data_IF_115398724051
#
_entry.id   IF_115398724051
#
_cell.length_a   1.000
_cell.length_b   1.000
_cell.length_c   1.000
_cell.angle_alpha   90.00
_cell.angle_beta   90.00
_cell.angle_gamma   90.00
#
_symmetry.space_group_name_H-M   'P 1'
#
loop_
_entity.id
_entity.type
_entity.pdbx_description
1 polymer ?
#
# COMPACT_ATOMS: atom_id res chain seq x y z
N UNK A 1 11.71 -5.32 -8.30
CA UNK A 1 10.38 -6.21 -7.96
C UNK A 1 8.90 -5.22 -7.68
N UNK A 2 8.98 -4.65 -6.75
CA UNK A 2 8.66 -3.66 -6.31
C UNK A 2 7.97 -2.23 -6.94
N UNK A 3 8.77 -1.78 -7.75
CA UNK A 3 9.13 -1.33 -9.15
C UNK A 3 8.35 -1.30 -9.90
N UNK A 4 8.18 -3.04 -10.58
CA UNK A 4 7.46 -3.28 -11.50
C UNK A 4 6.39 -3.28 -11.25
N UNK A 5 5.68 -3.44 -9.95
CA UNK A 5 4.42 -3.48 -9.62
C UNK A 5 3.58 -2.42 -8.87
N UNK A 6 4.84 -1.46 -8.66
CA UNK A 6 4.09 -0.21 -8.84
C UNK A 6 3.50 0.57 -10.26
N UNK A 7 4.60 0.18 -11.57
CA UNK A 7 4.28 0.54 -12.40
C UNK A 7 2.95 0.06 -12.78
N UNK A 8 2.45 -1.29 -12.88
CA UNK A 8 1.95 -1.77 -13.23
C UNK A 8 0.32 -1.05 -12.77
N UNK A 9 0.91 -0.76 -11.32
CA UNK A 9 -0.65 -0.17 -10.25
C UNK A 9 -1.64 0.72 -11.50
N UNK A 10 -0.40 1.55 -11.79
CA UNK A 10 -0.72 3.09 -12.67
C UNK A 10 -1.47 2.43 -13.65
N UNK A 11 -2.12 1.23 -14.16
CA UNK A 11 -2.81 1.11 -15.50
C UNK A 11 -3.95 0.31 -14.78
N UNK A 12 -5.44 1.02 -14.84
CA UNK A 12 -6.15 0.56 -14.34
C UNK A 12 -6.97 -0.57 -14.89
N UNK A 13 -5.90 -0.96 -16.15
CA UNK A 13 -7.18 -1.61 -16.87
C UNK A 13 -7.54 -2.69 -16.24
N UNK A 14 -6.45 -3.41 -15.39
CA UNK A 14 -6.45 -5.01 -14.16
C UNK A 14 -8.15 -4.79 -13.62
N UNK A 15 -8.50 -3.73 -13.53
CA UNK A 15 -9.65 -3.97 -12.24
C UNK A 15 -10.86 -4.14 -12.93
N UNK A 16 -11.08 -5.16 -12.08
CA UNK A 16 -12.48 -6.02 -12.35
C UNK A 16 -13.36 -5.99 -11.67
N UNK A 17 -14.85 -6.25 -12.30
CA UNK A 17 -16.42 -5.79 -11.40
C UNK A 17 -16.41 -6.08 -9.47
N UNK A 18 -15.41 -7.14 -9.45
CA UNK A 18 -15.96 -7.73 -8.23
C UNK A 18 -14.72 -7.43 -7.87
N UNK A 19 -13.96 -6.35 -7.06
CA UNK A 19 -13.05 -5.72 -6.60
C UNK A 19 -13.23 -5.64 -4.86
N UNK A 20 -12.25 -6.56 -3.98
CA UNK A 20 -11.99 -5.92 -2.55
C UNK A 20 -12.29 -4.12 -2.39
N UNK A 21 -12.99 -3.86 -0.90
CA UNK A 21 -12.81 -2.56 -0.96
C UNK A 21 -11.75 -1.84 -0.88
N UNK A 22 -10.42 -3.11 -0.47
CA UNK A 22 -9.10 -2.44 -0.59
C UNK A 22 -8.75 -2.31 -1.85
N UNK A 23 -9.20 -3.10 -2.89
CA UNK A 23 -8.51 -2.77 -4.24
C UNK A 23 -9.41 -1.33 -5.11
N UNK A 24 -10.51 -1.57 -4.06
CA UNK A 24 -11.33 -0.36 -5.00
C UNK A 24 -10.69 0.76 -4.30
N UNK A 25 -10.26 0.91 -3.07
CA UNK A 25 -9.47 2.19 -2.68
C UNK A 25 -8.48 2.11 -3.46
N UNK A 26 -7.17 1.39 -3.99
CA UNK A 26 -6.29 1.47 -4.22
C UNK A 26 -6.96 1.51 -6.06
N UNK A 27 -7.38 1.33 -6.49
CA UNK A 27 -7.81 1.97 -7.76
C UNK A 27 -7.93 3.42 -8.23
N UNK A 28 -8.59 4.17 -6.80
CA UNK A 28 -8.77 4.89 -6.50
C UNK A 28 -7.89 6.69 -6.44
N UNK A 29 -7.04 5.35 -5.85
CA UNK A 29 -5.87 5.96 -5.63
C UNK A 29 -4.50 6.50 -7.20
N UNK A 30 -4.94 5.63 -7.91
CA UNK A 30 -4.34 5.29 -8.95
C UNK A 30 -4.97 5.95 -10.04
N UNK A 31 -6.28 6.26 -9.66
CA UNK A 31 -6.48 6.99 -10.93
C UNK A 31 -6.92 8.26 -10.42
N UNK A 32 -6.10 8.77 -9.02
CA UNK A 32 -6.31 10.23 -9.00
C UNK A 32 -4.50 10.85 -8.75
N UNK A 33 -3.65 9.89 -9.17
CA UNK A 33 -2.63 10.15 -9.20
C UNK A 33 -1.81 10.25 -8.23
N UNK A 34 -2.42 9.79 -7.40
CA UNK A 34 -2.29 9.51 -5.77
C UNK A 34 -1.03 8.83 -5.25
N UNK A 35 -0.48 8.40 -6.06
CA UNK A 35 0.97 6.99 -5.86
C UNK A 35 2.43 7.56 -5.99
N UNK A 36 2.79 7.81 -4.97
CA UNK A 36 4.08 8.13 -4.64
C UNK A 36 4.98 7.10 -5.32
N UNK A 37 5.48 8.25 -6.49
CA UNK A 37 6.82 7.31 -7.80
C UNK A 37 8.32 6.98 -7.15
N UNK A 38 8.54 7.46 -6.07
CA UNK A 38 10.31 7.58 -5.84
C UNK A 38 10.10 7.32 -4.28
N UNK A 39 9.09 6.26 -4.00
CA UNK A 39 9.66 6.00 -2.89
C UNK A 39 11.10 4.70 -2.43
N UNK A 40 11.65 4.97 -1.82
CA UNK A 40 12.95 4.32 -1.80
C UNK A 40 12.37 2.36 -1.40
N UNK A 41 12.41 1.66 -1.59
CA UNK A 41 11.52 0.63 -0.63
C UNK A 41 13.01 -0.23 0.04
N UNK A 42 13.76 -0.04 0.18
CA UNK A 42 14.95 -0.79 0.86
C UNK A 42 14.82 -0.08 1.95
N UNK A 43 14.85 1.51 2.56
CA UNK A 43 14.79 2.07 3.80
C UNK A 43 13.49 2.83 4.02
N UNK A 44 13.12 3.26 2.77
CA UNK A 44 11.02 4.03 3.33
C UNK A 44 11.84 5.61 4.08
N UNK A 45 12.85 5.94 3.50
CA UNK A 45 13.27 7.09 3.34
C UNK A 45 12.24 8.39 3.49
N UNK A 46 11.03 8.10 2.47
CA UNK A 46 10.68 9.10 1.99
C UNK A 46 9.20 9.29 2.54
N UNK A 47 8.32 7.69 2.66
CA UNK A 47 7.78 8.00 3.66
C UNK A 47 7.12 8.49 4.44
N UNK A 48 5.58 9.31 4.63
CA UNK A 48 5.24 10.54 5.43
C UNK A 48 4.42 9.80 6.79
N UNK A 49 4.02 10.35 7.71
CA UNK A 49 2.72 10.12 8.36
C UNK A 49 1.19 10.40 7.34
N UNK A 50 0.38 9.44 7.49
CA UNK A 50 -0.69 9.79 6.39
C UNK A 50 -0.19 9.10 5.71
N UNK A 51 0.79 8.85 4.52
CA UNK A 51 0.60 7.46 3.89
C UNK A 51 0.18 6.26 3.90
N UNK A 52 -0.61 6.24 2.53
CA UNK A 52 -1.31 4.44 2.98
C UNK A 52 -0.37 3.61 1.93
N UNK A 53 -0.28 2.41 2.88
CA UNK A 53 0.51 1.50 1.84
C UNK A 53 -0.83 0.62 1.40
N UNK A 54 -0.50 -0.02 0.38
CA UNK A 54 -1.76 -0.95 -0.12
C UNK A 54 -0.97 -1.91 -0.36
N UNK A 55 -1.33 -3.59 -0.17
CA UNK A 55 -0.51 -4.84 0.34
C UNK A 55 -1.59 -6.16 -0.71
N UNK A 56 -0.82 -6.44 -1.29
CA UNK A 56 -1.16 -8.07 -2.55
C UNK A 56 -0.85 -9.43 -0.80
N UNK A 57 -1.98 -10.02 -1.38
CA UNK A 57 -1.79 -11.21 -0.13
C UNK A 57 -1.00 -12.55 -0.69
N UNK A 58 -0.45 -12.88 0.58
CA UNK A 58 0.40 -14.29 0.41
C UNK A 58 -0.16 -15.20 -0.17
N UNK A 59 -1.72 -14.99 -0.48
CA UNK A 59 -2.75 -16.73 -0.55
C UNK A 59 -2.83 -16.39 -2.31
N UNK A 60 -1.76 -17.71 -2.80
CA UNK A 60 -1.40 -18.16 -3.98
C UNK A 60 -3.23 -18.43 -5.36
N UNK A 61 -4.18 -18.76 -3.94
CA UNK A 61 -5.14 -18.74 -4.45
C UNK A 61 -5.43 -17.37 -5.25
N UNK A 62 -5.19 -16.14 -4.66
CA UNK A 62 -5.95 -14.80 -5.04
C UNK A 62 -4.60 -14.42 -6.26
N UNK A 63 -4.04 -15.32 -7.27
CA UNK A 63 -3.05 -14.94 -8.08
C UNK A 63 -3.57 -14.75 -9.31
N UNK A 64 -3.63 -13.25 -8.91
CA UNK A 64 -3.63 -12.16 -10.22
C UNK A 64 -2.97 -10.72 -9.19
N UNK A 65 -2.58 -9.94 -10.33
CA UNK A 65 -2.21 -8.47 -10.39
C UNK A 65 -3.04 -7.91 -9.79
N UNK A 66 -2.67 -7.07 -8.77
CA UNK A 66 -3.26 -5.83 -7.58
C UNK A 66 -4.32 -6.34 -6.90
N UNK A 67 -4.25 -8.06 -6.01
CA UNK A 67 -5.44 -8.58 -5.65
C UNK A 67 -5.58 -7.51 -3.95
N UNK A 68 -5.23 -6.72 -4.13
CA UNK A 68 -5.50 -5.57 -3.21
C UNK A 68 -6.07 -6.19 -2.11
N UNK A 69 -5.72 -6.80 -0.92
CA UNK A 69 -6.41 -7.37 0.30
C UNK A 69 -6.48 -6.45 1.69
N UNK A 70 -5.27 -5.97 1.72
CA UNK A 70 -5.05 -5.25 2.85
C UNK A 70 -4.36 -4.23 2.77
N UNK A 71 -4.69 -2.99 4.01
CA UNK A 71 -4.50 -1.48 3.61
C UNK A 71 -3.60 -1.31 5.31
N UNK A 72 -2.52 -0.20 5.08
CA UNK A 72 -1.79 0.13 6.55
C UNK A 72 -1.42 1.63 6.12
N UNK A 73 -1.59 2.56 7.16
CA UNK A 73 -1.27 3.98 7.24
C UNK A 73 -0.23 3.86 7.89
N UNK A 74 0.94 4.81 7.42
CA UNK A 74 2.25 5.24 8.28
C UNK A 74 1.38 5.94 9.44
N UNK A 75 2.70 6.09 9.95
CA UNK A 75 2.40 6.80 11.52
C UNK A 75 3.69 7.57 11.50
N UNK A 76 4.58 7.58 10.92
CA UNK A 76 5.73 7.90 11.39
C UNK A 76 7.07 6.92 11.59
N UNK A 77 7.99 8.00 12.76
CA UNK A 77 8.74 6.48 12.68
C UNK A 77 9.23 6.51 14.39
N UNK A 78 9.43 5.33 14.93
CA UNK A 78 9.61 5.28 16.61
C UNK A 78 11.06 5.78 16.64
N UNK A 79 11.28 5.33 17.82
CA UNK A 79 12.42 6.68 18.84
C UNK A 79 13.63 5.65 18.00
N UNK A 80 13.68 4.22 17.54
CA UNK A 80 14.40 3.93 16.61
C UNK A 80 15.23 4.09 15.09
N UNK A 81 13.67 5.16 15.06
CA UNK A 81 14.40 5.36 13.13
C UNK A 81 12.77 4.45 12.54
N UNK A 82 12.59 3.13 13.29
CA UNK A 82 11.60 2.63 12.49
C UNK A 82 10.14 2.94 11.85
N UNK A 83 10.29 3.00 10.53
CA UNK A 83 8.87 3.30 10.17
C UNK A 83 7.62 2.38 10.87
N UNK A 84 6.60 3.24 11.25
CA UNK A 84 5.46 2.57 12.05
C UNK A 84 4.57 2.97 11.26
N UNK A 85 3.76 1.87 11.46
CA UNK A 85 2.59 1.66 10.43
C UNK A 85 1.33 1.23 11.64
N UNK A 86 -0.11 1.83 11.08
CA UNK A 86 -1.18 1.18 12.03
C UNK A 86 -2.14 0.54 11.22
N UNK A 87 -2.81 -0.96 11.53
CA UNK A 87 -3.42 -1.52 10.64
C UNK A 87 -4.45 -1.94 11.28
N UNK A 88 -6.07 -2.05 10.86
CA UNK A 88 -7.04 -3.14 11.20
C UNK A 88 -6.54 -4.48 10.81
N UNK A 89 -6.96 -5.68 11.71
CA UNK A 89 -6.89 -6.76 11.85
C UNK A 89 -8.54 -7.63 11.59
N UNK A 90 -8.40 -8.99 11.03
CA UNK A 90 -9.69 -9.06 10.45
C UNK A 90 -10.68 -9.62 12.18
N UNK A 91 -9.72 -9.85 13.33
CA UNK A 91 -10.21 -9.82 14.25
C UNK A 91 -10.61 -8.77 15.23
N UNK A 92 -10.95 -7.70 14.80
CA UNK A 92 -10.90 -6.85 15.05
C UNK A 92 -10.06 -5.44 15.71
N UNK A 93 -8.89 -6.17 16.00
CA UNK A 93 -7.93 -5.32 16.69
C UNK A 93 -6.76 -4.69 16.05
N UNK A 94 -6.57 -3.33 16.27
CA UNK A 94 -5.97 -2.24 15.65
C UNK A 94 -4.45 -2.60 16.30
N UNK A 95 -3.55 -2.50 15.13
CA UNK A 95 -2.16 -3.26 15.63
C UNK A 95 -1.13 -1.80 14.90
N UNK A 96 -0.40 -1.59 15.83
CA UNK A 96 0.77 -0.59 15.01
C UNK A 96 2.31 -1.72 15.35
N UNK A 97 2.90 -1.84 14.00
CA UNK A 97 4.28 -2.33 13.94
C UNK A 97 5.03 -2.13 13.49
N UNK A 98 6.00 -2.18 12.98
CA UNK A 98 6.80 -2.00 11.95
C UNK A 98 7.13 -2.31 10.86
N UNK A 99 6.85 -1.34 9.71
CA UNK A 99 6.72 -1.78 8.41
C UNK A 99 7.37 -3.20 7.87
N UNK A 100 8.58 -3.19 8.44
CA UNK A 100 9.26 -4.59 8.10
C UNK A 100 8.41 -5.72 8.35
N UNK A 101 8.01 -5.59 9.70
CA UNK A 101 7.12 -6.26 10.32
C UNK A 101 6.19 -7.89 9.24
N UNK A 102 6.05 -6.73 8.06
CA UNK A 102 5.13 -7.52 7.03
C UNK A 102 6.17 -7.87 5.81
N UNK A 103 5.85 -8.69 5.14
CA UNK A 103 6.43 -9.13 3.98
C UNK A 103 6.61 -8.07 2.79
N UNK A 104 7.47 -7.38 2.56
CA UNK A 104 7.61 -6.23 1.52
C UNK A 104 7.50 -6.23 0.32
N UNK A 105 7.48 -7.76 -0.01
CA UNK A 105 7.40 -7.83 -1.34
C UNK A 105 5.95 -8.17 -1.89
N UNK A 106 5.12 -7.67 -0.96
CA UNK A 106 3.43 -7.86 -1.21
C UNK A 106 3.41 -6.45 -1.09
N UNK A 107 3.88 -5.57 -1.11
CA UNK A 107 3.57 -3.80 -0.56
C UNK A 107 3.55 -3.69 -2.57
N UNK A 108 2.22 -3.58 -3.02
CA UNK A 108 2.48 -2.94 -4.12
C UNK A 108 2.48 -1.39 -4.31
N UNK A 109 2.08 -0.76 -3.61
CA UNK A 109 2.74 0.97 -4.21
C UNK A 109 2.35 1.68 -2.77
N UNK A 110 2.74 2.97 -2.50
CA UNK A 110 2.21 3.82 -1.15
C UNK A 110 1.38 4.78 -1.97
N UNK A 111 0.25 5.19 -1.11
CA UNK A 111 -0.29 6.36 -1.64
C UNK A 111 -0.32 7.63 -0.99
N UNK A 112 0.06 8.57 -1.58
CA UNK A 112 -0.15 10.08 -0.68
C UNK A 112 -1.50 11.23 -1.29
N UNK A 113 -2.56 11.22 -0.65
CA UNK A 113 -3.52 12.13 -0.91
C UNK A 113 -2.94 13.56 -1.62
N UNK A 114 -2.77 13.81 -2.66
CA UNK A 114 -2.36 15.08 -2.97
C UNK A 114 -3.72 16.22 -3.77
N UNK A 115 -4.40 17.04 -3.02
CA UNK A 115 -5.91 17.50 -3.48
C UNK A 115 -5.03 18.71 -4.56
N UNK A 116 -3.71 18.57 -4.85
CA UNK A 116 -3.20 19.44 -6.26
C UNK A 116 -3.67 19.24 -7.59
N UNK A 117 -4.10 17.23 -7.40
CA UNK A 117 -3.70 16.82 -8.97
C UNK A 117 -4.79 16.19 -8.99
N UNK A 118 -5.89 16.61 -8.43
CA UNK A 118 -7.80 16.29 -8.76
C UNK A 118 -8.10 17.24 -9.89
#
# INVERSE_FOLDING_TARGET
ENKTNRNKAKDVSWALPYLSTEAKLAKYFVENDWVLDDVDYDNFTNIEPGDILFWDSDDEKLDRFMACSHTSICVGKDANGNNMIIEGNTDGVIRKIKITDRNINNLLFVGRIDLSKR
#
